data_IF_415093892176
#
_entry.id   IF_415093892176
#
_cell.length_a   1.000
_cell.length_b   1.000
_cell.length_c   1.000
_cell.angle_alpha   90.00
_cell.angle_beta   90.00
_cell.angle_gamma   90.00
#
_symmetry.space_group_name_H-M   'P 1'
#
loop_
_entity.id
_entity.type
_entity.pdbx_description
1 polymer ?
#
# COMPACT_ATOMS: atom_id res chain seq x y z
N UNK A 1 -1.01 -11.96 -31.33
CA UNK A 1 0.24 -10.88 -30.53
C UNK A 1 -0.40 -10.49 -29.08
N UNK A 2 0.64 -10.71 -27.98
CA UNK A 2 0.33 -10.10 -27.40
C UNK A 2 0.38 -8.49 -27.23
N UNK A 3 -0.58 -8.16 -26.09
CA UNK A 3 0.16 -6.87 -25.64
C UNK A 3 1.38 -6.61 -24.84
N UNK A 4 2.08 -5.72 -25.79
CA UNK A 4 3.57 -5.68 -24.72
C UNK A 4 3.37 -4.05 -23.99
N UNK A 5 4.19 -4.39 -22.70
CA UNK A 5 4.01 -3.68 -21.45
C UNK A 5 5.08 -3.58 -21.24
N UNK A 6 5.62 -2.46 -20.48
CA UNK A 6 6.53 -1.50 -20.66
C UNK A 6 6.36 0.05 -19.15
N UNK A 7 7.13 -0.18 -18.42
CA UNK A 7 7.22 0.72 -17.24
C UNK A 7 6.15 2.17 -17.79
N UNK A 8 6.65 3.30 -19.20
CA UNK A 8 5.99 3.93 -19.31
C UNK A 8 4.49 3.45 -19.68
N UNK A 9 4.46 2.84 -20.45
CA UNK A 9 2.72 2.47 -20.52
C UNK A 9 2.16 1.90 -19.61
N UNK A 10 2.46 1.00 -18.82
CA UNK A 10 1.82 0.51 -17.52
C UNK A 10 1.56 1.82 -16.50
N UNK A 11 2.31 2.85 -16.12
CA UNK A 11 1.96 4.40 -15.52
C UNK A 11 1.13 5.21 -16.50
N UNK A 12 1.01 5.62 -18.13
CA UNK A 12 0.21 6.10 -18.46
C UNK A 12 -0.91 5.00 -18.83
N UNK A 13 -1.13 3.95 -18.95
CA UNK A 13 -2.70 2.96 -18.51
C UNK A 13 -3.13 3.62 -17.12
N UNK A 14 -2.10 3.58 -15.92
CA UNK A 14 -2.81 3.26 -14.55
C UNK A 14 -3.16 5.39 -14.97
N UNK A 15 -3.16 6.15 -15.45
CA UNK A 15 -3.43 7.97 -15.16
C UNK A 15 -4.57 7.32 -16.09
N UNK A 16 -4.76 6.98 -17.03
CA UNK A 16 -5.93 6.63 -17.88
C UNK A 16 -6.78 6.13 -17.28
N UNK A 17 -7.07 5.16 -16.83
CA UNK A 17 -7.80 4.27 -15.87
C UNK A 17 -8.93 5.40 -14.66
N UNK A 18 -7.31 6.26 -14.04
CA UNK A 18 -7.59 7.54 -13.38
C UNK A 18 -8.38 8.70 -13.69
N UNK A 19 -8.16 8.91 -14.65
CA UNK A 19 -9.05 10.27 -15.22
C UNK A 19 -10.49 9.53 -16.15
N UNK A 20 -10.63 8.50 -16.00
CA UNK A 20 -11.97 7.98 -16.25
C UNK A 20 -13.11 8.11 -14.96
N UNK A 21 -12.77 7.92 -14.26
CA UNK A 21 -13.40 8.51 -12.47
C UNK A 21 -13.64 9.85 -12.32
N UNK A 22 -14.92 9.65 -11.34
CA UNK A 22 -15.67 11.43 -11.44
C UNK A 22 -14.65 12.34 -10.33
N UNK A 23 -14.83 13.35 -11.20
CA UNK A 23 -13.96 14.40 -10.30
C UNK A 23 -12.28 14.10 -10.11
N UNK A 24 -12.50 13.52 -11.09
CA UNK A 24 -10.69 13.80 -11.22
C UNK A 24 -10.05 15.38 -11.85
N UNK A 25 -9.00 15.71 -11.59
CA UNK A 25 -8.57 17.00 -11.68
C UNK A 25 -6.88 16.00 -12.74
N UNK A 26 -6.17 15.47 -11.86
CA UNK A 26 -4.30 15.36 -12.18
C UNK A 26 -4.21 14.36 -11.37
N UNK A 27 -2.51 14.11 -11.73
CA UNK A 27 -1.90 13.15 -10.66
C UNK A 27 -1.83 13.85 -9.86
N UNK A 28 -1.21 13.34 -8.31
CA UNK A 28 -0.79 13.64 -7.20
C UNK A 28 0.37 13.99 -7.05
N UNK A 29 1.18 12.94 -7.66
CA UNK A 29 2.57 13.11 -7.97
C UNK A 29 3.19 12.44 -9.01
N UNK A 30 4.34 12.15 -9.91
CA UNK A 30 4.38 11.81 -11.25
C UNK A 30 4.17 9.83 -10.37
N UNK A 31 3.77 9.10 -12.08
CA UNK A 31 3.47 7.79 -11.47
C UNK A 31 5.27 7.12 -11.16
N UNK A 32 5.37 6.27 -10.42
CA UNK A 32 6.59 5.47 -10.33
C UNK A 32 5.84 4.21 -10.69
N UNK A 33 6.65 3.59 -12.43
CA UNK A 33 6.17 2.34 -12.36
C UNK A 33 7.83 1.92 -12.74
N UNK A 34 7.75 0.82 -12.42
CA UNK A 34 9.08 0.30 -11.79
C UNK A 34 9.23 -1.25 -11.96
N UNK A 35 9.91 -1.89 -12.89
CA UNK A 35 9.83 -3.58 -12.90
C UNK A 35 11.57 -3.66 -12.15
N UNK A 36 11.52 -4.87 -11.85
CA UNK A 36 12.81 -5.47 -11.74
C UNK A 36 13.98 -4.44 -10.67
N UNK A 37 15.29 -4.43 -11.14
CA UNK A 37 16.18 -3.31 -10.68
C UNK A 37 15.61 -1.88 -10.54
N UNK A 38 15.08 -1.36 -11.32
CA UNK A 38 14.57 -0.05 -11.67
C UNK A 38 13.50 0.02 -9.93
N UNK A 39 12.99 -1.04 -9.07
CA UNK A 39 11.70 -1.21 -8.57
C UNK A 39 12.67 -0.64 -7.24
N UNK A 40 14.17 -0.89 -6.95
CA UNK A 40 15.17 -0.87 -5.84
C UNK A 40 15.22 0.46 -5.71
N UNK A 41 15.22 1.67 -6.83
CA UNK A 41 15.47 2.75 -6.77
C UNK A 41 14.13 3.52 -6.08
N UNK A 42 13.89 4.13 -4.51
CA UNK A 42 13.04 4.85 -3.85
C UNK A 42 11.99 5.54 -4.75
N UNK A 43 12.67 6.69 -5.75
CA UNK A 43 12.41 7.29 -6.33
C UNK A 43 12.30 7.48 -7.87
N UNK A 44 12.24 6.55 -8.20
CA UNK A 44 12.16 5.99 -9.56
C UNK A 44 11.07 6.74 -10.74
N UNK A 45 11.92 6.97 -11.91
CA UNK A 45 10.88 8.05 -12.03
C UNK A 45 11.21 7.09 -14.30
N UNK A 46 10.26 6.57 -14.40
CA UNK A 46 10.53 5.65 -15.78
C UNK A 46 10.35 7.42 -17.01
N UNK A 47 11.64 7.01 -17.86
CA UNK A 47 11.91 7.79 -18.89
C UNK A 47 12.38 7.09 -20.48
N UNK A 48 12.34 7.75 -21.07
CA UNK A 48 12.38 7.19 -22.90
C UNK A 48 13.75 6.16 -22.42
N UNK A 49 14.61 6.58 -21.78
CA UNK A 49 16.06 6.23 -21.60
C UNK A 49 16.46 5.28 -20.78
N UNK A 50 15.25 4.86 -19.82
CA UNK A 50 15.01 4.12 -18.00
C UNK A 50 14.43 3.22 -18.49
N UNK A 51 12.98 2.95 -19.59
CA UNK A 51 11.87 1.79 -19.68
C UNK A 51 12.36 1.38 -20.19
N UNK A 52 12.04 0.03 -18.90
CA UNK A 52 12.10 -1.79 -19.44
C UNK A 52 10.93 -1.84 -20.23
N UNK A 53 10.84 -3.31 -20.50
CA UNK A 53 9.85 -4.04 -21.07
C UNK A 53 9.23 -4.85 -19.24
N UNK A 54 8.16 -4.95 -19.29
CA UNK A 54 7.53 -5.92 -18.15
C UNK A 54 7.42 -7.60 -18.18
N UNK A 55 8.28 -8.19 -17.85
CA UNK A 55 7.61 -9.74 -17.77
C UNK A 55 7.83 -10.26 -16.63
N UNK A 56 8.13 -11.59 -16.69
CA UNK A 56 7.28 -12.61 -15.67
C UNK A 56 8.43 -12.85 -14.59
N UNK A 57 9.93 -12.27 -14.93
CA UNK A 57 11.30 -12.73 -13.86
C UNK A 57 11.49 -12.08 -12.68
N UNK A 58 10.47 -10.82 -12.49
CA UNK A 58 11.32 -10.14 -11.50
C UNK A 58 9.36 -9.25 -10.92
N UNK A 59 10.03 -8.62 -9.74
CA UNK A 59 8.48 -7.99 -9.34
C UNK A 59 8.49 -6.41 -10.09
N UNK A 60 7.27 -6.39 -10.00
CA UNK A 60 7.13 -4.95 -10.97
C UNK A 60 6.05 -4.22 -9.49
N UNK A 61 6.99 -2.96 -9.37
CA UNK A 61 6.14 -1.99 -8.39
C UNK A 61 5.67 -0.40 -9.26
N UNK A 62 4.09 -0.25 -8.37
CA UNK A 62 3.61 0.73 -9.39
C UNK A 62 3.01 1.09 -7.78
N UNK A 63 3.98 3.00 -7.78
CA UNK A 63 3.18 3.76 -6.87
C UNK A 63 2.82 4.84 -7.77
N UNK A 64 1.27 5.49 -7.78
CA UNK A 64 0.48 6.38 -7.89
C UNK A 64 -0.56 6.96 -7.49
N UNK A 65 -1.17 7.81 -7.77
CA UNK A 65 -2.08 8.71 -7.29
C UNK A 65 -2.60 9.77 -7.44
N UNK A 66 -3.41 10.19 -7.02
CA UNK A 66 -3.90 11.54 -8.69
C UNK A 66 -4.99 12.11 -7.41
N UNK A 67 -5.54 13.96 -8.18
CA UNK A 67 -5.99 14.86 -7.18
C UNK A 67 -7.81 14.60 -7.60
N UNK A 68 -8.35 14.39 -6.93
CA UNK A 68 -9.89 14.63 -7.42
C UNK A 68 -10.34 15.70 -6.10
N UNK A 69 -11.34 16.52 -7.00
CA UNK A 69 -12.36 17.43 -6.15
C UNK A 69 -12.50 16.94 -5.03
N UNK A 70 -12.93 15.48 -4.79
CA UNK A 70 -12.99 15.48 -2.93
C UNK A 70 -11.83 14.11 -2.65
N UNK A 71 -10.46 15.13 -2.87
CA UNK A 71 -9.72 14.34 -2.01
C UNK A 71 -8.35 14.02 -2.80
N UNK A 72 -7.32 13.55 -2.18
CA UNK A 72 -6.14 13.10 -2.54
C UNK A 72 -5.47 11.71 -2.30
N UNK A 73 -5.08 11.11 -3.22
CA UNK A 73 -4.52 9.86 -2.86
C UNK A 73 -3.30 9.04 -3.38
N UNK A 74 -2.67 8.37 -2.61
CA UNK A 74 -1.38 7.69 -2.77
C UNK A 74 -1.37 6.43 -3.07
N UNK A 75 -0.89 5.55 -3.35
CA UNK A 75 -1.04 4.06 -3.43
C UNK A 75 0.13 3.32 -3.92
N UNK A 76 1.00 2.64 -3.25
CA UNK A 76 1.64 1.75 -4.03
C UNK A 76 1.27 0.21 -3.58
N UNK A 77 1.72 -0.60 -4.65
CA UNK A 77 1.60 -2.08 -5.21
C UNK A 77 2.86 -2.29 -5.31
N UNK A 78 3.49 -3.81 -4.68
CA UNK A 78 3.87 -4.61 -5.65
C UNK A 78 3.69 -5.86 -5.90
N UNK A 79 4.06 -6.07 -6.80
CA UNK A 79 2.97 -7.59 -7.65
C UNK A 79 4.52 -8.98 -8.24
N UNK A 80 4.18 -9.66 -8.43
CA UNK A 80 4.99 -10.67 -9.39
C UNK A 80 4.32 -11.28 -10.67
N UNK A 81 4.45 -11.24 -12.06
CA UNK A 81 3.87 -11.49 -13.10
C UNK A 81 3.78 -13.19 -13.53
N UNK A 82 5.14 -13.96 -12.88
CA UNK A 82 5.47 -15.23 -12.50
C UNK A 82 5.36 -15.93 -11.70
N UNK A 83 6.97 -16.31 -11.50
CA UNK A 83 6.87 -17.03 -9.99
C UNK A 83 8.11 -16.51 -9.52
N UNK A 84 7.32 -15.75 -8.16
CA UNK A 84 8.64 -15.09 -7.20
C UNK A 84 9.68 -16.31 -6.67
N UNK A 85 10.91 -15.43 -6.60
CA UNK A 85 11.87 -16.32 -5.42
C UNK A 85 11.26 -16.14 -4.29
N UNK A 86 11.84 -16.84 -3.42
CA UNK A 86 11.72 -17.16 -1.39
C UNK A 86 11.86 -16.00 -0.75
N UNK A 87 13.48 -15.51 -1.56
CA UNK A 87 14.01 -14.14 -1.01
C UNK A 87 12.93 -12.87 -1.24
N UNK A 88 12.30 -12.86 -2.41
CA UNK A 88 10.90 -12.13 -2.61
C UNK A 88 9.64 -12.82 -1.78
N UNK A 89 9.19 -13.48 -1.71
CA UNK A 89 8.23 -13.92 -0.59
C UNK A 89 8.27 -13.66 1.00
N UNK A 90 9.65 -13.92 1.14
CA UNK A 90 10.10 -12.88 2.42
C UNK A 90 10.08 -12.04 2.75
N UNK A 91 10.70 -10.73 1.86
CA UNK A 91 10.96 -9.28 2.19
C UNK A 91 9.49 -9.48 2.02
N UNK A 92 8.69 -9.48 0.72
CA UNK A 92 6.93 -8.51 0.98
C UNK A 92 6.25 -9.03 2.15
N UNK A 93 6.58 -10.66 2.19
CA UNK A 93 6.06 -10.71 3.85
C UNK A 93 5.96 -10.25 5.07
N UNK A 94 7.66 -9.56 5.12
CA UNK A 94 7.98 -8.84 6.34
C UNK A 94 7.62 -7.70 6.26
N UNK A 95 7.30 -6.93 4.75
CA UNK A 95 6.84 -5.80 4.67
C UNK A 95 5.65 -5.01 4.94
N UNK A 96 4.62 -6.69 4.23
CA UNK A 96 3.17 -6.59 4.43
C UNK A 96 3.16 -6.92 6.39
N UNK A 97 3.91 -7.59 6.98
CA UNK A 97 3.37 -7.68 8.52
C UNK A 97 3.92 -6.66 9.03
N UNK A 98 4.42 -5.74 8.40
CA UNK A 98 5.03 -4.58 9.06
C UNK A 98 3.49 -3.45 8.89
N UNK A 99 3.40 -3.22 7.67
CA UNK A 99 2.58 -2.61 7.55
C UNK A 99 0.69 -3.15 8.28
N UNK A 100 0.59 -4.48 8.66
CA UNK A 100 -0.52 -4.65 9.46
C UNK A 100 -0.20 -4.33 10.45
N UNK A 101 0.62 -4.29 10.92
CA UNK A 101 1.17 -3.98 12.34
C UNK A 101 1.13 -2.72 12.97
N UNK A 102 1.32 -1.59 11.75
CA UNK A 102 1.25 -0.48 11.97
C UNK A 102 -0.61 0.02 11.84
N UNK A 103 -0.94 -0.34 10.84
CA UNK A 103 -2.29 -0.14 10.76
C UNK A 103 -3.36 -0.93 11.49
N UNK A 104 -2.74 -1.68 11.99
CA UNK A 104 -4.09 -2.71 13.39
C UNK A 104 -3.45 -1.97 14.72
N UNK A 105 -2.90 -0.98 14.88
CA UNK A 105 -2.47 -0.37 16.35
C UNK A 105 -3.59 0.49 17.18
N UNK A 106 -3.35 0.27 18.55
CA UNK A 106 -4.37 1.05 19.22
C UNK A 106 -3.75 1.59 20.29
N UNK A 107 -3.84 2.94 20.54
CA UNK A 107 -2.95 3.83 21.83
C UNK A 107 -3.82 4.74 22.29
N UNK A 108 -3.84 5.25 23.23
CA UNK A 108 -4.36 6.14 23.90
C UNK A 108 -3.85 7.54 23.18
N UNK A 109 -4.87 8.11 23.26
CA UNK A 109 -4.91 9.62 22.43
C UNK A 109 -3.75 10.67 23.27
N UNK A 110 -3.83 10.70 24.08
CA UNK A 110 -3.22 11.66 24.82
C UNK A 110 -1.49 11.07 25.65
N UNK A 111 -1.49 10.54 24.73
CA UNK A 111 -0.06 9.47 25.19
C UNK A 111 1.06 10.01 25.10
N UNK A 112 1.14 11.20 24.19
CA UNK A 112 2.50 11.61 23.60
C UNK A 112 2.88 11.02 22.90
N UNK A 113 2.68 9.75 21.81
CA UNK A 113 2.67 8.93 20.67
C UNK A 113 2.87 9.54 20.07
N UNK A 114 3.68 9.73 19.30
CA UNK A 114 4.65 10.58 18.02
C UNK A 114 4.25 9.61 16.68
N UNK A 115 4.38 9.58 15.36
CA UNK A 115 4.82 8.84 13.92
C UNK A 115 5.61 7.94 14.63
N UNK A 116 6.86 8.59 14.83
CA UNK A 116 8.37 7.84 15.13
C UNK A 116 8.06 6.54 16.16
N UNK A 117 7.00 6.66 17.27
CA UNK A 117 6.67 5.93 18.05
C UNK A 117 6.23 4.86 17.62
N UNK A 118 5.35 4.70 16.01
CA UNK A 118 4.75 3.95 16.13
C UNK A 118 5.16 3.22 14.71
N UNK A 119 6.20 4.01 14.25
CA UNK A 119 6.93 3.76 13.02
C UNK A 119 7.97 2.25 13.09
N UNK A 120 7.87 2.10 14.11
CA UNK A 120 9.05 0.86 14.76
C UNK A 120 8.17 -0.53 14.41
N UNK A 121 6.52 -0.53 14.88
CA UNK A 121 5.46 -1.38 14.39
C UNK A 121 5.55 -1.94 12.45
N UNK A 122 5.73 -1.06 11.68
CA UNK A 122 6.29 -1.34 10.41
C UNK A 122 7.71 -1.84 10.17
N UNK A 123 8.79 -1.29 10.95
CA UNK A 123 9.92 -1.85 10.58
C UNK A 123 10.59 -3.17 11.07
N UNK A 124 9.50 -3.72 12.59
CA UNK A 124 10.17 -4.86 13.35
C UNK A 124 10.47 -5.68 12.58
N UNK A 125 9.20 -6.17 11.84
CA UNK A 125 9.62 -7.26 10.81
C UNK A 125 10.76 -7.65 9.98
N UNK A 126 11.24 -6.49 9.31
CA UNK A 126 12.22 -6.54 8.81
C UNK A 126 13.97 -6.46 9.93
N UNK A 127 13.86 -5.70 10.91
CA UNK A 127 14.47 -5.49 12.07
C UNK A 127 15.13 -7.03 12.02
N UNK A 128 14.06 -7.95 12.46
CA UNK A 128 14.15 -9.59 13.29
C UNK A 128 15.44 -9.99 12.34
N UNK A 129 15.20 -9.80 10.75
CA UNK A 129 16.10 -10.44 10.30
C UNK A 129 17.29 -9.52 9.03
N UNK A 130 17.53 -8.43 10.34
CA UNK A 130 18.55 -7.56 9.76
C UNK A 130 18.64 -6.91 8.60
N UNK A 131 17.10 -6.55 8.49
CA UNK A 131 16.59 -6.07 6.79
C UNK A 131 15.87 -4.48 7.35
N UNK A 132 15.94 -3.20 6.60
CA UNK A 132 15.59 -2.04 6.80
C UNK A 132 15.41 -1.08 5.60
N UNK A 133 14.73 -0.50 5.54
CA UNK A 133 14.20 0.77 4.30
C UNK A 133 14.73 1.83 4.75
N UNK A 134 15.41 2.97 3.99
CA UNK A 134 15.90 4.08 4.29
C UNK A 134 15.39 5.43 3.71
N UNK A 135 13.98 5.52 4.15
CA UNK A 135 12.61 6.43 4.15
C UNK A 135 12.26 6.28 5.22
N UNK A 136 10.97 7.42 4.93
CA UNK A 136 10.40 7.60 6.39
C UNK A 136 9.11 6.41 6.00
N UNK A 137 8.14 5.80 7.00
CA UNK A 137 7.19 4.88 7.11
C UNK A 137 5.75 5.47 7.20
N UNK A 138 5.73 6.66 6.83
CA UNK A 138 4.89 7.53 6.21
C UNK A 138 4.48 9.06 6.62
N UNK A 139 3.65 9.93 6.18
CA UNK A 139 3.64 11.29 5.83
C UNK A 139 2.13 11.76 6.13
N UNK A 140 1.72 13.05 6.25
CA UNK A 140 0.24 13.62 5.76
C UNK A 140 -0.06 13.66 4.62
N UNK A 141 -1.12 13.63 4.43
CA UNK A 141 -2.09 13.76 2.91
C UNK A 141 -3.32 14.72 3.05
N UNK A 142 -2.84 15.51 2.20
CA UNK A 142 -3.58 16.76 2.19
C UNK A 142 -5.22 15.97 1.58
N UNK A 143 -6.19 16.97 1.93
CA UNK A 143 -7.97 16.72 0.83
C UNK A 143 -7.42 17.65 -0.52
N UNK A 144 -7.35 17.34 -1.56
CA UNK A 144 -7.07 17.95 -2.49
C UNK A 144 -6.05 18.97 -2.40
N UNK A 145 -4.85 18.64 -1.82
CA UNK A 145 -3.85 19.55 -1.19
C UNK A 145 -2.45 18.77 -1.62
N UNK A 146 -1.45 19.05 -1.05
CA UNK A 146 -0.50 18.40 -1.28
C UNK A 146 -0.14 16.88 -0.72
N UNK A 147 0.09 16.05 -1.63
CA UNK A 147 0.39 14.10 -1.46
C UNK A 147 1.39 14.07 -0.22
N UNK A 148 2.25 15.00 0.12
CA UNK A 148 3.11 15.31 1.30
C UNK A 148 2.97 16.50 2.32
N UNK A 149 2.04 16.05 2.98
CA UNK A 149 1.93 16.89 4.22
C UNK A 149 2.76 16.61 5.12
N UNK A 150 3.13 17.74 6.05
CA UNK A 150 3.59 17.54 7.19
C UNK A 150 2.51 16.91 8.61
N UNK A 151 3.36 15.73 9.07
CA UNK A 151 2.66 15.03 10.33
C UNK A 151 2.29 16.18 11.27
N UNK A 152 1.13 16.42 12.03
CA UNK A 152 1.00 17.36 13.36
C UNK A 152 1.84 16.21 14.10
N UNK A 153 2.40 17.03 15.28
CA UNK A 153 3.22 16.50 16.57
C UNK A 153 2.26 15.62 17.28
N UNK A 154 0.66 15.33 17.29
CA UNK A 154 -0.10 14.80 18.00
C UNK A 154 -1.44 14.39 16.75
N UNK A 155 -1.41 12.97 16.93
CA UNK A 155 -2.58 12.63 16.30
C UNK A 155 -3.83 13.00 16.58
N UNK A 156 -4.77 13.64 15.41
CA UNK A 156 -5.99 14.13 15.67
C UNK A 156 -7.12 13.24 14.98
N UNK A 157 -8.07 13.12 15.17
CA UNK A 157 -9.45 12.33 14.74
C UNK A 157 -9.66 12.97 13.30
N UNK A 158 -9.86 12.06 12.42
CA UNK A 158 -9.95 12.29 10.97
C UNK A 158 -8.66 13.42 9.91
N UNK A 159 -7.46 12.84 10.66
CA UNK A 159 -6.07 13.10 9.86
C UNK A 159 -5.64 12.21 8.85
N UNK A 160 -5.15 11.82 7.61
CA UNK A 160 -4.97 11.12 6.82
C UNK A 160 -3.53 11.10 6.47
N UNK A 161 -2.55 9.87 7.10
CA UNK A 161 -1.56 9.58 6.56
C UNK A 161 -0.84 8.56 5.70
N UNK A 162 -0.27 8.12 5.27
CA UNK A 162 -0.12 7.20 4.40
C UNK A 162 1.03 6.00 5.25
N UNK A 163 0.45 4.63 5.04
CA UNK A 163 1.30 3.77 5.72
C UNK A 163 1.89 2.82 4.63
N UNK A 164 3.53 3.18 4.56
CA UNK A 164 4.10 2.75 3.49
C UNK A 164 5.42 2.00 3.52
N UNK A 165 5.57 1.35 4.44
CA UNK A 165 6.61 0.00 4.33
C UNK A 165 7.39 -0.08 3.15
N UNK A 166 8.61 -0.39 3.28
CA UNK A 166 9.29 -1.04 1.93
C UNK A 166 10.71 -1.45 2.36
N UNK A 167 10.99 -2.49 1.20
CA UNK A 167 12.58 -3.04 1.18
C UNK A 167 13.02 -2.70 -0.11
N UNK A 168 14.66 -2.53 -0.62
CA UNK A 168 15.08 -2.84 -1.58
C UNK A 168 16.17 -3.09 -1.91
N UNK A 169 16.26 -3.95 -2.67
CA UNK A 169 17.66 -4.57 -3.33
C UNK A 169 18.61 -3.82 -4.54
N UNK A 170 19.92 -3.01 -3.99
CA UNK A 170 20.03 -2.53 -5.41
C UNK A 170 20.61 -3.81 -6.41
N UNK A 171 20.05 -3.13 -7.77
CA UNK A 171 19.99 -3.78 -8.80
C UNK A 171 19.47 -5.27 -8.84
N UNK A 172 18.61 -5.11 -8.25
CA UNK A 172 17.88 -6.38 -7.97
C UNK A 172 16.24 -6.12 -8.03
N UNK A 173 15.06 -5.83 -7.15
CA UNK A 173 14.21 -5.34 -6.84
C UNK A 173 13.77 -4.59 -6.13
N UNK A 174 13.12 -3.90 -5.58
CA UNK A 174 12.33 -3.42 -4.81
C UNK A 174 10.45 -4.02 -4.48
N UNK A 175 10.31 -3.81 -3.02
CA UNK A 175 8.72 -3.94 -2.55
C UNK A 175 8.59 -2.25 -1.88
N UNK A 176 7.15 -1.88 -1.93
CA UNK A 176 6.48 -1.08 -0.90
C UNK A 176 5.43 -1.39 -0.92
N UNK A 177 4.92 -1.32 -0.38
CA UNK A 177 3.26 -1.65 0.14
C UNK A 177 2.81 -0.41 0.91
N UNK A 178 1.92 0.23 0.40
CA UNK A 178 1.34 1.61 0.72
C UNK A 178 -0.45 1.72 0.97
N UNK A 179 -1.09 2.09 1.93
CA UNK A 179 -2.07 2.79 1.92
C UNK A 179 -2.35 4.13 2.61
N UNK A 180 -3.25 4.86 2.32
CA UNK A 180 -3.66 5.78 3.10
C UNK A 180 -4.73 5.23 4.18
N UNK A 181 -4.66 6.09 5.51
CA UNK A 181 -5.03 5.64 6.81
C UNK A 181 -5.30 7.05 6.73
N UNK A 182 -7.01 6.89 7.70
CA UNK A 182 -7.25 7.82 9.06
C UNK A 182 -7.20 7.43 10.20
N UNK A 183 -6.85 8.64 11.02
CA UNK A 183 -6.99 8.70 12.56
C UNK A 183 -8.16 8.38 12.85
N UNK A 184 -8.96 7.40 13.87
CA UNK A 184 -9.67 7.47 13.91
C UNK A 184 -10.00 7.47 15.36
N UNK A 185 -11.28 7.16 16.32
CA UNK A 185 -11.62 6.75 17.75
C UNK A 185 -11.27 4.89 17.49
N UNK A 186 -10.41 4.19 18.90
CA UNK A 186 -10.43 2.75 18.51
C UNK A 186 -11.64 3.04 20.19
N UNK A 187 -12.67 1.49 19.70
CA UNK A 187 -13.29 0.77 20.92
C UNK A 187 -12.55 -0.08 21.49
N UNK A 188 -12.67 0.44 22.63
CA UNK A 188 -11.02 -0.50 23.83
C UNK A 188 -12.63 -1.21 25.07
N UNK A 189 -12.27 -2.31 25.07
CA UNK A 189 -12.93 -2.77 26.18
C UNK A 189 -13.11 -1.66 27.93
N UNK A 190 -11.88 -1.22 27.75
CA UNK A 190 -11.35 -0.47 28.96
C UNK A 190 -10.83 0.87 28.60
N UNK A 191 -11.79 1.91 29.21
CA UNK A 191 -11.06 3.45 29.18
C UNK A 191 -10.52 3.93 30.23
N UNK A 192 -8.91 3.49 30.32
CA UNK A 192 -7.85 4.34 30.80
C UNK A 192 -7.28 5.65 31.06
N UNK A 193 -8.21 6.73 31.10
CA UNK A 193 -7.39 8.22 30.81
C UNK A 193 -8.36 8.84 29.43
N UNK A 194 -9.06 8.51 28.68
CA UNK A 194 -9.65 9.01 27.91
C UNK A 194 -9.30 8.27 26.49
N UNK A 195 -10.08 8.71 25.58
CA UNK A 195 -10.18 7.62 24.20
C UNK A 195 -8.80 7.11 24.02
N UNK A 196 -9.12 5.86 23.12
CA UNK A 196 -7.94 4.82 22.27
C UNK A 196 -7.95 5.65 20.80
N UNK A 197 -7.17 5.72 19.95
CA UNK A 197 -6.70 6.11 18.84
C UNK A 197 -6.59 4.80 17.94
N UNK A 198 -6.69 4.65 16.57
CA UNK A 198 -6.39 3.58 15.63
C UNK A 198 -6.36 3.75 14.41
N UNK A 199 -6.29 3.26 13.23
CA UNK A 199 -6.04 3.29 11.49
C UNK A 199 -7.12 3.11 11.49
N UNK A 200 -8.05 3.18 9.90
CA UNK A 200 -8.91 3.57 9.37
C UNK A 200 -8.07 3.26 7.98
N UNK A 201 -7.86 2.27 7.47
CA UNK A 201 -7.09 2.03 6.18
C UNK A 201 -8.58 2.42 4.89
N UNK A 202 -8.44 3.61 4.23
CA UNK A 202 -9.21 4.45 3.12
C UNK A 202 -8.62 3.58 1.37
N UNK A 203 -7.31 3.22 1.05
CA UNK A 203 -7.08 2.68 0.33
C UNK A 203 -7.55 0.79 0.39
N UNK A 204 -8.74 1.11 -0.58
CA UNK A 204 -8.68 -0.43 -0.72
C UNK A 204 -8.25 -1.42 -2.48
N UNK A 205 -7.26 -1.51 -2.08
CA UNK A 205 -6.42 -2.33 -3.36
C UNK A 205 -6.12 -3.76 -2.90
N UNK A 206 -6.12 -4.71 -3.13
CA UNK A 206 -6.13 -6.19 -3.09
C UNK A 206 -4.30 -6.42 -2.76
N UNK A 207 -4.01 -7.12 -2.24
CA UNK A 207 -2.29 -7.61 -2.03
C UNK A 207 -1.89 -8.61 -2.59
N UNK A 208 -1.00 -9.07 -3.13
CA UNK A 208 -0.42 -9.79 -4.19
C UNK A 208 -0.22 -11.01 -3.31
N UNK A 209 -1.35 -12.44 -3.84
CA UNK A 209 -1.64 -13.81 -2.79
C UNK A 209 0.21 -14.69 -3.10
N UNK A 210 0.50 -14.12 -4.43
CA UNK A 210 1.57 -15.27 -4.60
C UNK A 210 3.22 -14.60 -3.52
N UNK A 211 3.15 -13.36 -3.52
CA UNK A 211 4.47 -13.43 -2.61
C UNK A 211 3.70 -13.14 -1.02
N UNK A 212 2.97 -14.07 -0.45
CA UNK A 212 2.65 -13.78 0.82
C UNK A 212 3.01 -15.07 1.74
N UNK A 213 3.86 -15.31 2.23
CA UNK A 213 4.18 -16.46 2.80
C UNK A 213 3.56 -16.93 4.33
N UNK A 214 2.03 -17.21 4.24
CA UNK A 214 1.47 -17.77 5.65
C UNK A 214 2.00 -18.07 6.89
N UNK A 215 2.74 -19.11 6.30
CA UNK A 215 3.54 -19.04 7.58
C UNK A 215 4.54 -18.44 8.57
N UNK A 216 4.65 -17.35 7.82
CA UNK A 216 5.29 -15.85 8.49
C UNK A 216 4.69 -15.42 9.17
N UNK A 217 3.37 -14.91 9.08
CA UNK A 217 2.14 -14.34 9.50
C UNK A 217 1.53 -14.74 11.23
N UNK A 218 0.93 -13.73 11.80
CA UNK A 218 0.59 -14.55 13.25
C UNK A 218 -0.67 -14.92 12.79
N UNK A 219 -1.55 -15.13 13.29
CA UNK A 219 -3.00 -15.61 13.29
C UNK A 219 -3.58 -14.42 13.49
N UNK A 220 -3.36 -13.54 14.47
CA UNK A 220 -3.97 -11.81 13.69
C UNK A 220 -3.37 -11.22 12.91
N UNK A 221 -2.54 -11.37 12.35
CA UNK A 221 -2.42 -10.55 11.15
C UNK A 221 -3.10 -10.88 9.92
N UNK A 222 -3.28 -13.00 10.03
CA UNK A 222 -3.70 -13.15 8.76
C UNK A 222 -5.22 -12.74 9.30
N UNK A 223 -5.55 -12.90 10.36
CA UNK A 223 -7.24 -11.95 10.51
C UNK A 223 -7.53 -10.76 9.95
N UNK A 224 -6.18 -9.75 10.17
CA UNK A 224 -6.60 -8.26 9.48
C UNK A 224 -6.19 -8.64 8.66
N UNK A 225 -5.75 -9.35 7.58
CA UNK A 225 -5.47 -9.24 6.40
C UNK A 225 -6.90 -9.86 5.53
N UNK A 226 -7.34 -10.52 6.37
CA UNK A 226 -8.71 -11.03 5.64
C UNK A 226 -9.83 -10.47 5.68
N UNK A 227 -10.05 -9.65 7.03
CA UNK A 227 -11.11 -7.82 6.94
C UNK A 227 -10.74 -7.40 6.06
N UNK A 228 -9.35 -6.60 5.96
CA UNK A 228 -9.07 -5.57 4.95
C UNK A 228 -9.84 -6.24 3.31
N UNK A 229 -9.32 -7.61 2.96
CA UNK A 229 -9.75 -8.18 2.22
C UNK A 229 -11.48 -8.62 1.56
N UNK A 230 -11.81 -8.57 2.74
CA UNK A 230 -13.52 -8.98 2.74
C UNK A 230 -13.73 -7.22 2.47
N UNK A 231 -13.35 -6.23 3.05
CA UNK A 231 -13.75 -4.85 3.32
C UNK A 231 -13.37 -4.27 1.32
N UNK A 232 -12.77 -4.47 0.66
CA UNK A 232 -12.23 -4.63 -0.86
C UNK A 232 -13.00 -5.43 -1.45
N UNK A 233 -13.64 -6.64 -1.21
CA UNK A 233 -14.42 -7.22 -1.94
C UNK A 233 -15.84 -6.27 -2.25
N UNK A 234 -16.26 -6.38 -0.97
CA UNK A 234 -17.53 -5.46 -0.59
C UNK A 234 -17.55 -4.26 -1.41
N UNK A 235 -17.02 -3.41 -0.83
CA UNK A 235 -17.14 -1.93 -1.32
C UNK A 235 -16.70 -1.52 -2.41
N UNK A 236 -15.35 -1.78 -2.60
CA UNK A 236 -14.72 -1.65 -4.01
C UNK A 236 -15.01 -2.70 -5.51
N UNK A 237 -15.95 -3.79 -4.77
CA UNK A 237 -16.45 -5.04 -5.32
C UNK A 237 -18.00 -4.66 -6.13
N UNK A 238 -18.83 -3.68 -5.16
CA UNK A 238 -19.85 -3.46 -5.51
C UNK A 238 -19.79 -2.03 -6.69
N UNK A 239 -19.04 -1.16 -6.38
CA UNK A 239 -18.52 -0.33 -6.97
C UNK A 239 -18.33 -0.54 -8.43
N UNK A 240 -17.29 -1.50 -8.46
CA UNK A 240 -16.95 -2.28 -9.85
C UNK A 240 -18.21 -3.12 -10.91
N UNK A 241 -19.24 -3.33 -9.70
CA UNK A 241 -20.61 -3.75 -10.48
C UNK A 241 -21.17 -2.69 -10.91
N UNK A 242 -21.41 -1.80 -10.16
CA UNK A 242 -22.43 -0.79 -10.61
C UNK A 242 -21.94 -0.10 -12.01
N UNK A 243 -20.23 0.37 -11.82
CA UNK A 243 -19.89 0.74 -13.46
C UNK A 243 -19.71 -0.31 -14.68
N UNK A 244 -20.55 -1.58 -14.43
CA UNK A 244 -20.32 -2.47 -15.42
C UNK A 244 -18.91 -3.22 -15.70
N UNK A 245 -17.88 -2.84 -14.54
CA UNK A 245 -16.77 -3.49 -15.10
C UNK A 245 -16.50 -5.14 -14.56
N UNK A 246 -17.18 -6.29 -14.93
CA UNK A 246 -17.10 -7.57 -14.79
C UNK A 246 -15.93 -8.02 -14.85
N UNK A 247 -14.96 -7.72 -15.48
CA UNK A 247 -13.66 -8.21 -15.85
C UNK A 247 -12.67 -7.95 -14.43
N UNK A 248 -12.81 -6.86 -14.24
CA UNK A 248 -11.89 -6.06 -12.97
C UNK A 248 -12.59 -6.77 -11.65
N UNK A 249 -13.94 -6.77 -11.78
CA UNK A 249 -14.60 -7.91 -10.37
C UNK A 249 -13.97 -8.83 -10.72
N UNK A 250 -14.12 -9.96 -11.79
CA UNK A 250 -13.47 -11.39 -11.55
C UNK A 250 -11.91 -11.49 -10.87
N UNK A 251 -11.32 -10.33 -11.19
CA UNK A 251 -10.13 -9.97 -11.13
C UNK A 251 -10.19 -10.05 -9.68
N UNK A 252 -10.88 -9.11 -9.13
CA UNK A 252 -10.71 -8.49 -7.42
C UNK A 252 -11.37 -10.01 -6.73
N UNK A 253 -12.34 -10.58 -7.14
CA UNK A 253 -12.51 -11.87 -6.61
C UNK A 253 -11.30 -13.18 -6.28
N UNK A 254 -10.47 -13.35 -7.24
CA UNK A 254 -9.41 -13.83 -7.64
C UNK A 254 -8.21 -13.57 -6.83
N UNK A 255 -8.08 -11.84 -5.96
CA UNK A 255 -7.26 -11.80 -5.39
C UNK A 255 -7.89 -11.66 -4.17
N UNK A 256 -8.85 -11.85 -3.63
CA UNK A 256 -8.99 -11.58 -1.87
C UNK A 256 -10.05 -12.14 -1.57
N UNK A 257 -9.10 -13.89 -1.88
CA UNK A 257 -9.83 -15.06 -1.31
C UNK A 257 -9.01 -14.93 -0.07
N UNK A 258 -9.93 -15.79 0.97
CA UNK A 258 -9.28 -15.79 2.46
C UNK A 258 -8.09 -16.85 2.47
N UNK A 259 -7.17 -16.12 3.51
CA UNK A 259 -5.58 -16.98 3.25
C UNK A 259 -6.22 -17.64 4.83
N UNK A 260 -5.22 -18.73 4.98
CA UNK A 260 -5.37 -19.65 5.91
C UNK A 260 -4.11 -19.60 6.65
N UNK A 261 -4.39 -19.06 7.92
CA UNK A 261 -2.92 -19.11 8.92
C UNK A 261 -3.56 -20.41 10.59
#
# INVERSE_FOLDING_TARGET
MGVYWDELSAATKSEEFRRQQQNYVQLSFATISAFGPNGAIIHYQPSSETNIPLDTSSLYLIDSGAQFLDGTTDVTRTVHFGSPTLQQVEAYTRVLQGQLDFADVVFPANSGISLTDIEILARKPLYQVGLNYLHGTSHGVGMFLYVHESTLPAFGVGEFLSDEPGFYVDGEYGIRLENVVEVVEAITPYNFSGPSLSFWETTLVPYEPKLINTTLLTRHQCDVLNRYHTRVKEEVGAEMLTQGLQEAYTWLLSKTNPISC
#
